data_IF_118668140141
#
_entry.id   IF_118668140141
#
_cell.length_a   1.000
_cell.length_b   1.000
_cell.length_c   1.000
_cell.angle_alpha   90.00
_cell.angle_beta   90.00
_cell.angle_gamma   90.00
#
_symmetry.space_group_name_H-M   'P 1'
#
loop_
_entity.id
_entity.type
_entity.pdbx_description
1 polymer ?
#
# COMPACT_ATOMS: atom_id res chain seq x y z
N UNK A 1 16.60 44.31 53.39
CA UNK A 1 15.39 44.33 52.44
C UNK A 1 15.76 42.56 51.98
N UNK A 2 14.58 42.29 52.27
CA UNK A 2 14.27 40.53 52.03
C UNK A 2 13.38 40.50 50.50
N UNK A 3 14.76 39.90 49.80
CA UNK A 3 14.43 39.49 48.39
C UNK A 3 13.44 38.82 48.00
N UNK A 4 12.32 38.61 47.59
CA UNK A 4 11.78 37.86 47.30
C UNK A 4 12.00 36.79 46.75
N UNK A 5 12.60 35.59 46.68
CA UNK A 5 12.64 34.35 45.50
C UNK A 5 11.01 34.41 45.04
N UNK A 6 11.25 34.65 43.64
CA UNK A 6 9.72 34.51 42.81
C UNK A 6 10.25 32.48 42.93
N UNK A 7 9.28 31.83 42.87
CA UNK A 7 9.13 30.53 42.52
C UNK A 7 9.65 30.61 41.03
N UNK A 8 10.15 30.18 40.41
CA UNK A 8 10.08 29.52 38.80
C UNK A 8 8.86 28.95 38.62
N UNK A 9 7.95 29.70 38.19
CA UNK A 9 6.50 28.70 37.61
C UNK A 9 7.55 27.39 36.83
N UNK A 10 6.69 26.42 36.74
CA UNK A 10 7.32 25.33 36.21
C UNK A 10 6.95 25.84 34.36
N UNK A 11 8.29 25.72 34.18
CA UNK A 11 8.46 25.85 32.27
C UNK A 11 7.82 24.72 32.15
N UNK A 12 6.48 24.47 31.71
CA UNK A 12 6.08 23.69 30.80
C UNK A 12 7.14 22.82 29.53
N UNK A 13 7.51 21.95 29.73
CA UNK A 13 8.11 21.23 28.36
C UNK A 13 7.23 21.15 27.37
N UNK A 14 6.57 22.06 26.13
CA UNK A 14 5.91 21.33 25.08
C UNK A 14 6.45 19.95 24.75
N UNK A 15 5.52 19.04 24.92
CA UNK A 15 5.48 17.64 24.82
C UNK A 15 4.71 16.85 23.85
N UNK A 16 5.30 16.25 22.77
CA UNK A 16 4.00 15.30 22.30
C UNK A 16 4.38 13.94 22.22
N UNK A 17 3.24 13.09 22.62
CA UNK A 17 3.21 11.52 23.02
C UNK A 17 1.99 10.92 21.94
N UNK A 18 2.23 9.62 22.23
CA UNK A 18 1.20 8.87 21.44
C UNK A 18 0.36 8.40 22.16
N UNK A 19 -0.71 7.58 21.68
CA UNK A 19 -1.98 7.27 22.21
C UNK A 19 -2.48 5.96 22.13
N UNK A 20 -1.31 4.75 21.78
CA UNK A 20 -1.91 3.45 21.62
C UNK A 20 -1.31 3.10 22.77
N UNK A 21 -2.66 1.84 23.09
CA UNK A 21 -2.70 1.14 24.31
C UNK A 21 -1.49 1.11 24.99
N UNK A 22 -1.31 1.71 25.93
CA UNK A 22 -0.81 0.89 27.64
C UNK A 22 -0.68 0.70 28.47
N UNK A 23 -1.16 -0.16 28.70
CA UNK A 23 -1.83 -1.16 30.34
C UNK A 23 -0.90 -1.51 31.30
N UNK A 24 0.38 -1.18 31.33
CA UNK A 24 1.51 -1.24 32.19
C UNK A 24 2.96 -2.02 31.70
N UNK A 25 3.79 -1.75 32.67
CA UNK A 25 5.18 -1.55 31.69
C UNK A 25 5.60 -3.03 30.86
N UNK A 26 6.28 -2.44 29.91
CA UNK A 26 6.84 -3.47 29.29
C UNK A 26 5.61 -3.71 27.68
N UNK A 27 6.47 -4.36 27.06
CA UNK A 27 5.41 -4.63 25.93
C UNK A 27 4.48 -5.98 25.76
N UNK A 28 3.20 -6.52 25.43
CA UNK A 28 2.23 -7.28 25.00
C UNK A 28 1.08 -6.67 24.71
N UNK A 29 0.56 -8.40 24.12
CA UNK A 29 -0.54 -7.97 23.53
C UNK A 29 -1.69 -6.82 23.88
N UNK A 30 -1.95 -5.37 22.95
CA UNK A 30 -2.68 -4.16 23.43
C UNK A 30 -1.72 -3.45 24.31
N UNK A 31 -0.79 -3.80 24.71
CA UNK A 31 0.77 -2.57 25.48
C UNK A 31 1.82 -1.99 25.13
N UNK A 32 1.54 -1.18 24.82
CA UNK A 32 2.84 -0.26 22.97
C UNK A 32 4.02 0.44 23.97
N UNK A 33 4.33 0.36 24.91
CA UNK A 33 4.87 1.45 25.53
C UNK A 33 5.13 2.97 25.39
N UNK A 34 3.88 3.47 25.41
CA UNK A 34 3.33 4.64 25.36
C UNK A 34 3.76 5.90 26.21
N UNK A 35 3.69 5.35 27.13
CA UNK A 35 4.16 5.97 28.27
C UNK A 35 4.95 6.29 28.83
N UNK A 36 5.50 7.93 29.07
CA UNK A 36 6.85 8.45 29.35
C UNK A 36 7.53 7.82 30.67
N UNK A 37 6.63 7.03 31.37
CA UNK A 37 7.41 6.24 32.61
C UNK A 37 7.65 4.92 31.86
N UNK A 38 7.51 4.41 31.10
CA UNK A 38 7.60 3.46 30.47
C UNK A 38 8.95 3.38 28.79
N UNK A 39 9.43 4.20 28.76
CA UNK A 39 10.21 5.03 27.81
C UNK A 39 9.79 4.98 26.58
N UNK A 40 8.53 5.10 26.23
CA UNK A 40 7.43 5.47 25.03
C UNK A 40 8.06 6.92 24.46
N UNK A 41 7.30 6.77 22.80
CA UNK A 41 7.74 8.20 22.05
C UNK A 41 7.73 9.39 22.80
N UNK A 42 8.36 9.94 22.73
CA UNK A 42 8.28 11.85 22.89
C UNK A 42 8.95 12.83 22.03
N UNK A 43 8.05 13.55 22.21
CA UNK A 43 8.82 14.83 20.91
C UNK A 43 8.62 16.30 22.09
N UNK A 44 10.45 16.96 22.58
CA UNK A 44 10.29 17.45 23.47
C UNK A 44 10.01 19.00 23.06
N UNK A 45 9.90 19.25 21.43
CA UNK A 45 9.58 20.53 21.40
C UNK A 45 8.95 20.31 19.74
N UNK A 46 7.98 19.93 19.74
CA UNK A 46 6.72 20.03 18.59
C UNK A 46 6.68 21.56 18.55
N UNK A 47 6.11 21.36 16.73
CA UNK A 47 6.39 23.05 16.42
C UNK A 47 5.81 23.14 14.93
N UNK A 48 4.87 23.77 14.76
CA UNK A 48 3.97 23.78 13.45
C UNK A 48 5.01 24.17 12.25
N UNK A 49 6.54 23.95 12.14
CA UNK A 49 7.21 23.79 10.82
C UNK A 49 7.62 22.44 10.58
N UNK A 50 7.71 21.26 11.44
CA UNK A 50 7.71 20.32 11.37
C UNK A 50 6.57 19.17 12.31
N UNK A 51 5.55 18.34 11.56
CA UNK A 51 4.27 17.74 11.75
C UNK A 51 4.03 17.06 11.00
N UNK A 52 3.41 15.97 11.67
CA UNK A 52 2.17 15.22 10.49
C UNK A 52 0.82 16.11 10.53
N UNK A 53 0.05 15.68 9.88
CA UNK A 53 -0.97 16.51 9.45
C UNK A 53 -1.24 17.89 9.21
N UNK A 54 -2.47 18.53 9.52
CA UNK A 54 -2.36 19.94 9.88
C UNK A 54 -2.24 20.85 11.22
N UNK A 55 -2.75 19.91 12.08
CA UNK A 55 -2.95 20.15 13.49
C UNK A 55 -1.26 19.60 14.64
N UNK A 56 -0.87 20.08 15.52
CA UNK A 56 -0.13 19.47 16.36
C UNK A 56 -0.58 20.18 17.60
N UNK A 57 -0.80 18.96 19.02
CA UNK A 57 -1.08 19.35 20.12
C UNK A 57 0.46 19.78 21.43
N UNK A 58 -0.16 19.32 22.30
CA UNK A 58 1.00 19.45 23.54
C UNK A 58 0.29 18.81 24.51
N UNK A 59 1.01 18.10 25.01
CA UNK A 59 0.32 17.14 26.57
C UNK A 59 1.14 17.14 27.46
N UNK A 60 0.56 17.06 28.56
CA UNK A 60 1.20 16.94 29.77
C UNK A 60 1.92 15.33 30.34
N UNK A 61 1.29 14.20 29.38
CA UNK A 61 1.41 12.96 29.39
C UNK A 61 1.03 12.20 28.48
N UNK A 62 1.43 11.14 27.55
CA UNK A 62 0.16 10.52 27.25
C UNK A 62 -0.99 9.65 27.51
N UNK A 63 -2.09 9.98 27.00
CA UNK A 63 -3.29 9.13 26.86
C UNK A 63 -3.67 8.06 26.61
N UNK A 64 -2.93 6.99 26.35
CA UNK A 64 -3.06 5.50 26.06
C UNK A 64 -4.99 5.08 26.11
N UNK A 65 -5.49 5.21 25.20
CA UNK A 65 -6.29 4.35 24.76
C UNK A 65 -6.57 3.32 23.80
N UNK A 66 -7.27 2.26 24.02
CA UNK A 66 -7.82 1.41 23.09
C UNK A 66 -8.22 2.01 21.34
N UNK A 67 -8.63 3.36 21.10
CA UNK A 67 -9.15 4.05 20.23
C UNK A 67 -7.80 4.35 19.51
N UNK A 68 -6.68 4.89 20.66
CA UNK A 68 -5.51 5.39 19.32
C UNK A 68 -6.02 6.94 19.70
N UNK A 69 -6.94 7.27 20.63
CA UNK A 69 -7.68 8.51 20.39
C UNK A 69 -7.80 9.80 21.51
N UNK A 70 -6.85 9.24 22.24
CA UNK A 70 -7.16 9.53 23.95
C UNK A 70 -6.85 11.06 24.39
N UNK A 71 -6.16 11.94 23.63
CA UNK A 71 -6.44 13.07 23.43
C UNK A 71 -6.79 14.02 22.84
N UNK A 72 -7.41 13.59 21.45
CA UNK A 72 -8.63 14.13 20.88
C UNK A 72 -10.14 13.73 21.86
N UNK A 73 -9.82 13.56 22.94
CA UNK A 73 -11.38 13.21 23.40
C UNK A 73 -11.52 14.65 24.68
N UNK A 74 -10.15 15.34 24.82
CA UNK A 74 -9.70 15.65 25.72
C UNK A 74 -10.26 17.24 25.95
N UNK A 75 -10.01 17.90 24.65
CA UNK A 75 -11.09 19.15 24.10
C UNK A 75 -10.12 20.44 24.04
N UNK A 76 -8.97 19.76 23.42
CA UNK A 76 -7.61 19.76 22.29
C UNK A 76 -7.91 19.65 20.89
N UNK A 77 -7.26 20.32 20.23
CA UNK A 77 -7.44 19.71 18.52
C UNK A 77 -7.25 18.53 18.15
N UNK A 78 -8.07 17.39 17.53
CA UNK A 78 -7.98 16.70 16.56
C UNK A 78 -6.39 16.65 15.91
N UNK A 79 -5.30 16.00 16.26
CA UNK A 79 -3.77 16.03 15.73
C UNK A 79 -3.66 14.46 15.17
N UNK A 80 -4.52 13.58 15.36
CA UNK A 80 -4.48 12.37 14.71
C UNK A 80 -5.22 12.38 13.04
N UNK A 81 -4.39 13.65 12.65
CA UNK A 81 -4.70 13.50 10.59
C UNK A 81 -3.71 13.86 10.33
N UNK A 82 -2.73 12.78 10.00
CA UNK A 82 -1.85 12.67 9.40
C UNK A 82 -1.78 12.05 8.48
N UNK A 83 -2.50 10.67 8.33
CA UNK A 83 -3.12 9.75 7.58
C UNK A 83 -4.05 10.39 6.93
N UNK A 84 -3.60 10.11 5.17
CA UNK A 84 -4.56 11.26 4.20
C UNK A 84 -6.31 10.22 3.67
N UNK A 85 -5.98 9.05 3.70
CA UNK A 85 -7.41 8.15 3.32
C UNK A 85 -7.73 7.25 4.70
N UNK A 86 -7.48 7.43 5.80
CA UNK A 86 -7.66 7.06 7.26
C UNK A 86 -8.97 5.61 6.65
N UNK A 87 -9.56 5.92 6.02
CA UNK A 87 -11.02 4.90 5.82
C UNK A 87 -9.80 3.63 4.78
N UNK A 88 -9.31 3.95 3.79
CA UNK A 88 -8.48 3.06 3.30
C UNK A 88 -7.02 3.00 3.52
N UNK A 89 -6.63 3.43 3.91
CA UNK A 89 -4.85 3.33 4.14
C UNK A 89 -5.03 2.72 5.65
N UNK A 90 -5.71 2.63 6.54
CA UNK A 90 -5.50 1.74 7.85
C UNK A 90 -6.59 0.63 7.55
N UNK A 91 -6.75 0.15 6.43
CA UNK A 91 -7.78 -1.19 6.24
C UNK A 91 -6.86 -1.88 5.71
N UNK A 92 -6.18 -2.89 6.08
CA UNK A 92 -5.10 -3.47 5.07
C UNK A 92 -5.32 -4.97 5.32
N UNK A 93 -5.35 -5.42 4.15
CA UNK A 93 -5.27 -6.96 3.31
C UNK A 93 -3.90 -7.86 3.41
N UNK A 94 -4.47 -8.96 4.34
CA UNK A 94 -3.42 -10.10 4.75
C UNK A 94 -2.50 -10.81 3.07
N UNK A 95 -1.81 -10.94 3.24
CA UNK A 95 -0.59 -11.27 1.42
C UNK A 95 -0.45 -9.93 0.90
N UNK A 96 -0.81 -8.71 0.90
CA UNK A 96 -0.39 -7.47 0.43
C UNK A 96 0.95 -6.65 1.17
N UNK A 97 1.21 -6.22 0.33
CA UNK A 97 2.16 -4.72 0.72
C UNK A 97 1.10 -3.34 0.85
N UNK A 98 1.20 -3.07 1.42
CA UNK A 98 0.11 -1.75 1.97
C UNK A 98 1.79 -0.81 1.74
N UNK A 99 0.75 0.21 1.34
CA UNK A 99 1.28 2.01 0.73
C UNK A 99 0.17 2.49 1.68
N UNK A 100 0.65 3.74 2.84
CA UNK A 100 -0.32 4.25 3.21
C UNK A 100 0.54 5.89 2.91
N UNK A 101 -0.13 6.79 3.05
CA UNK A 101 -0.22 8.44 2.23
C UNK A 101 -0.42 8.79 3.17
N UNK A 102 0.54 9.72 3.83
CA UNK A 102 0.59 10.65 5.03
C UNK A 102 0.82 11.99 4.89
N UNK A 103 0.00 12.81 5.14
CA UNK A 103 0.33 14.59 4.91
C UNK A 103 1.07 14.88 6.33
N UNK A 104 2.05 15.68 5.68
CA UNK A 104 3.22 16.37 6.51
C UNK A 104 3.50 17.55 5.77
N UNK A 105 4.01 18.09 7.02
CA UNK A 105 4.58 19.62 7.16
C UNK A 105 6.20 19.55 7.32
N UNK A 106 6.92 20.33 6.15
CA UNK A 106 8.55 20.30 6.68
C UNK A 106 8.95 21.87 6.30
N UNK A 107 8.69 23.06 6.89
CA UNK A 107 9.15 24.28 6.68
C UNK A 107 10.66 24.21 6.99
N UNK A 108 11.16 23.47 7.50
CA UNK A 108 12.57 23.59 7.76
C UNK A 108 13.71 24.11 6.25
N UNK A 109 14.87 23.99 6.88
CA UNK A 109 16.04 23.61 5.49
C UNK A 109 16.99 22.65 5.98
N UNK A 110 16.05 22.05 6.44
CA UNK A 110 16.75 20.24 6.46
C UNK A 110 15.65 19.36 6.07
N UNK A 111 16.20 17.98 5.61
CA UNK A 111 15.24 16.76 5.32
C UNK A 111 14.57 16.30 6.79
N UNK A 112 13.72 15.74 7.25
CA UNK A 112 13.37 14.64 8.23
C UNK A 112 13.05 14.09 7.84
N UNK A 113 13.05 12.79 8.78
CA UNK A 113 12.65 11.48 8.81
C UNK A 113 11.69 10.93 9.28
N UNK A 114 10.74 10.65 8.64
CA UNK A 114 9.03 9.92 8.71
C UNK A 114 9.58 8.60 9.02
N UNK A 115 9.12 7.90 9.60
CA UNK A 115 9.06 6.62 10.09
C UNK A 115 7.76 6.32 10.98
N UNK A 116 7.19 4.77 10.31
CA UNK A 116 6.16 4.23 10.87
C UNK A 116 5.91 2.69 11.01
N UNK A 117 5.12 2.14 11.84
CA UNK A 117 5.17 0.93 12.23
C UNK A 117 3.94 0.47 12.21
N UNK A 118 3.82 -0.90 11.88
CA UNK A 118 2.44 -1.60 12.09
C UNK A 118 2.47 -2.63 12.66
N UNK A 119 2.21 -3.09 14.14
CA UNK A 119 2.20 -3.93 14.60
C UNK A 119 1.70 -5.19 13.92
N UNK A 120 1.93 -6.23 12.93
CA UNK A 120 1.19 -7.24 12.56
C UNK A 120 0.71 -8.67 13.10
N UNK A 121 1.98 -9.04 14.23
CA UNK A 121 1.45 -10.01 14.97
C UNK A 121 0.92 -10.44 16.17
N UNK A 122 0.60 -8.42 17.09
CA UNK A 122 0.11 -8.18 17.69
C UNK A 122 0.65 -8.83 19.08
N UNK A 123 1.99 -8.74 19.11
CA UNK A 123 2.56 -9.15 19.96
C UNK A 123 3.02 -7.50 21.14
N UNK A 124 2.61 -6.33 20.49
CA UNK A 124 3.00 -5.16 21.93
C UNK A 124 3.98 -4.21 21.49
N UNK A 125 4.73 -4.96 19.99
CA UNK A 125 6.00 -4.08 19.87
C UNK A 125 5.82 -3.76 18.47
N UNK A 126 6.72 -2.70 18.08
CA UNK A 126 6.69 -2.56 16.65
C UNK A 126 8.56 -2.50 16.31
N UNK A 127 8.26 -3.59 15.36
CA UNK A 127 10.23 -3.86 14.56
C UNK A 127 10.57 -3.60 13.80
N UNK A 128 11.92 -3.43 13.42
CA UNK A 128 12.08 -2.55 12.72
C UNK A 128 12.97 -3.88 11.93
N UNK A 129 12.16 -3.61 10.21
CA UNK A 129 12.43 -4.98 9.29
C UNK A 129 11.17 -5.62 9.06
N UNK A 130 10.15 -5.97 10.14
CA UNK A 130 8.98 -6.83 9.46
C UNK A 130 7.93 -5.79 9.50
N UNK A 131 7.87 -4.84 10.49
CA UNK A 131 6.39 -4.13 10.51
C UNK A 131 7.13 -2.43 10.55
N UNK A 132 8.10 -1.84 9.51
CA UNK A 132 8.40 -1.02 10.01
C UNK A 132 8.93 -0.10 8.40
N UNK A 133 8.33 0.76 8.06
CA UNK A 133 8.53 1.62 6.73
C UNK A 133 9.45 3.14 7.31
N UNK A 134 10.17 3.69 6.44
CA UNK A 134 11.10 4.91 6.55
C UNK A 134 11.05 5.34 5.16
N UNK A 135 10.95 7.16 5.41
CA UNK A 135 11.10 7.21 4.07
C UNK A 135 11.51 9.37 4.61
N UNK A 136 12.45 9.66 3.64
CA UNK A 136 12.73 11.12 3.95
C UNK A 136 11.73 12.22 3.29
N UNK A 137 11.60 13.10 4.18
CA UNK A 137 10.72 14.06 3.84
C UNK A 137 11.56 15.24 3.79
N UNK A 138 11.50 15.71 2.24
CA UNK A 138 12.03 17.10 2.03
C UNK A 138 11.77 18.22 2.65
N UNK A 139 13.39 18.88 2.66
CA UNK A 139 13.10 20.43 3.23
C UNK A 139 11.98 21.36 2.69
N UNK A 140 11.12 22.02 2.87
CA UNK A 140 10.61 23.29 2.40
C UNK A 140 9.39 22.97 1.75
N UNK A 141 8.89 21.62 2.13
CA UNK A 141 7.80 20.82 1.52
C UNK A 141 6.50 21.96 2.04
N UNK A 142 6.36 22.30 2.86
CA UNK A 142 5.27 23.51 3.12
C UNK A 142 4.52 22.52 3.64
N UNK A 143 3.48 23.20 3.93
CA UNK A 143 2.18 22.65 4.88
C UNK A 143 1.28 21.58 3.75
N UNK A 144 1.07 20.91 4.39
CA UNK A 144 -0.04 19.32 3.65
C UNK A 144 0.95 19.09 2.60
N UNK A 145 1.96 18.96 2.40
CA UNK A 145 2.75 17.76 1.97
C UNK A 145 1.95 16.31 2.00
N UNK A 146 2.26 15.83 0.52
CA UNK A 146 2.09 14.24 0.75
C UNK A 146 3.57 13.09 0.67
N UNK A 147 3.45 12.38 1.75
CA UNK A 147 4.67 11.12 1.39
C UNK A 147 4.25 9.93 1.55
N UNK A 148 5.38 9.37 0.88
CA UNK A 148 4.09 7.69 1.23
C UNK A 148 5.31 6.51 1.54
N UNK A 149 4.45 6.43 2.45
CA UNK A 149 5.55 4.53 3.32
C UNK A 149 4.95 3.85 2.63
N UNK A 150 5.86 2.88 2.18
CA UNK A 150 5.34 1.23 1.86
C UNK A 150 6.23 0.62 2.96
N UNK A 151 5.33 -0.26 3.17
CA UNK A 151 5.35 -0.85 4.27
C UNK A 151 5.93 -2.49 3.76
N UNK A 152 6.45 -3.50 4.91
CA UNK A 152 6.52 -5.00 4.68
C UNK A 152 5.12 -5.41 3.92
N UNK A 153 4.91 -6.43 3.34
CA UNK A 153 3.74 -7.33 3.32
C UNK A 153 3.45 -7.63 4.51
N UNK A 154 2.13 -7.46 4.69
CA UNK A 154 1.05 -8.11 5.99
C UNK A 154 1.74 -9.42 5.79
N UNK A 155 1.29 -10.21 7.32
CA UNK A 155 1.58 -11.85 6.94
C UNK A 155 0.25 -12.45 6.32
N UNK A 156 0.17 -13.86 5.91
CA UNK A 156 -1.00 -13.97 5.60
C UNK A 156 -1.92 -14.72 6.66
N UNK A 157 -3.29 -14.58 6.47
CA UNK A 157 -4.20 -15.13 7.59
C UNK A 157 -3.94 -14.45 8.92
N UNK A 158 -3.57 -13.23 9.33
CA UNK A 158 -4.06 -11.94 9.99
C UNK A 158 -5.36 -11.65 9.95
N UNK A 159 -6.34 -11.25 10.74
CA UNK A 159 -7.22 -10.24 10.79
C UNK A 159 -7.13 -9.98 12.01
N UNK A 160 -8.16 -8.73 12.43
CA UNK A 160 -8.68 -7.91 13.19
C UNK A 160 -8.14 -6.88 13.35
N UNK A 161 -8.06 -6.01 14.52
CA UNK A 161 -7.30 -4.88 15.26
C UNK A 161 -5.95 -5.04 15.84
N UNK A 162 -5.23 -4.14 15.06
CA UNK A 162 -3.74 -3.59 15.93
C UNK A 162 -3.29 -2.54 15.82
N UNK A 163 -2.15 -1.79 15.89
CA UNK A 163 -1.51 -0.52 15.98
C UNK A 163 -0.96 0.01 15.28
N UNK A 164 -0.77 0.91 15.05
CA UNK A 164 0.75 1.66 13.69
C UNK A 164 1.27 3.17 14.70
N UNK A 165 1.74 3.17 14.87
CA UNK A 165 2.40 4.55 15.05
C UNK A 165 3.26 5.20 14.10
N UNK A 166 3.04 6.69 13.53
CA UNK A 166 4.22 7.48 13.14
C UNK A 166 4.97 8.02 13.91
N UNK A 167 6.33 8.95 13.31
CA UNK A 167 6.89 9.85 14.11
C UNK A 167 7.60 10.53 12.91
N UNK A 168 7.97 11.54 12.97
CA UNK A 168 8.58 12.60 12.16
C UNK A 168 9.69 13.24 12.80
N UNK A 169 10.31 13.23 12.64
CA UNK A 169 11.78 13.81 12.91
C UNK A 169 12.98 14.48 12.32
N UNK A 170 13.73 15.50 12.40
CA UNK A 170 14.55 16.01 11.79
C UNK A 170 16.36 14.94 13.08
N UNK A 171 15.85 14.46 14.01
CA UNK A 171 16.45 13.41 14.94
C UNK A 171 16.49 11.89 14.17
N UNK A 172 17.91 11.46 14.20
CA UNK A 172 18.35 10.58 13.61
C UNK A 172 17.44 8.90 14.09
N UNK A 173 17.13 9.25 15.81
CA UNK A 173 16.62 8.49 16.84
C UNK A 173 15.26 8.07 16.71
N UNK A 174 14.63 8.86 15.54
CA UNK A 174 13.40 9.13 15.23
C UNK A 174 12.92 7.21 14.42
N UNK A 175 14.10 6.85 14.17
CA UNK A 175 13.74 5.67 13.25
C UNK A 175 13.43 4.61 14.62
N UNK A 176 13.85 4.63 15.61
CA UNK A 176 12.82 3.89 16.75
C UNK A 176 11.77 3.97 17.14
N UNK A 177 10.59 3.26 17.69
CA UNK A 177 9.25 3.58 17.65
C UNK A 177 9.09 4.49 19.22
N UNK A 178 10.24 4.22 19.92
CA UNK A 178 10.10 4.33 21.13
C UNK A 178 10.89 5.81 22.11
N UNK A 179 11.64 5.94 23.17
CA UNK A 179 12.10 7.38 23.65
C UNK A 179 12.16 8.66 22.56
N UNK A 180 12.72 9.17 23.00
CA UNK A 180 12.80 11.18 23.27
C UNK A 180 13.22 11.12 21.83
N UNK A 181 12.99 12.46 20.82
CA UNK A 181 13.59 13.13 20.05
C UNK A 181 13.16 14.45 20.38
N UNK A 182 14.00 15.32 19.90
CA UNK A 182 14.41 16.59 20.25
C UNK A 182 12.77 17.25 19.33
N UNK A 183 12.08 17.27 17.99
CA UNK A 183 11.48 18.08 17.34
C UNK A 183 10.42 16.72 16.84
N UNK A 184 9.22 17.65 15.55
CA UNK A 184 8.48 16.75 15.38
C UNK A 184 7.67 15.97 15.76
N UNK A 185 6.82 15.22 15.54
CA UNK A 185 5.69 14.79 15.90
C UNK A 185 5.48 13.02 16.13
N UNK A 186 4.43 12.79 16.94
CA UNK A 186 4.12 11.12 16.93
C UNK A 186 2.63 11.06 16.97
N UNK A 187 2.01 10.15 15.69
CA UNK A 187 0.42 9.56 16.40
C UNK A 187 0.86 8.35 16.08
N UNK A 188 -0.19 8.20 17.08
CA UNK A 188 -0.59 6.56 17.05
C UNK A 188 -2.06 6.45 16.15
N UNK A 189 -2.59 4.75 15.42
CA UNK A 189 -3.47 4.39 14.92
C UNK A 189 -4.08 3.00 15.22
N UNK A 190 -5.35 3.05 15.13
CA UNK A 190 -6.09 1.87 15.21
C UNK A 190 -5.79 1.42 13.68
N UNK A 191 -5.28 0.10 13.69
CA UNK A 191 -5.94 -0.52 12.16
C UNK A 191 -6.42 -1.83 12.24
N UNK A 192 -7.03 -2.03 10.82
CA UNK A 192 -7.53 -3.09 11.12
C UNK A 192 -6.83 -3.77 9.86
N UNK A 193 -6.58 -5.17 10.44
CA UNK A 193 -6.12 -6.16 9.34
C UNK A 193 -7.30 -7.38 8.71
N UNK A 194 -7.32 -7.25 7.60
CA UNK A 194 -8.64 -7.99 7.03
C UNK A 194 -7.75 -8.97 6.16
N UNK A 195 -8.54 -10.12 6.17
CA UNK A 195 -8.33 -11.82 5.10
C UNK A 195 -8.27 -10.66 3.85
N UNK A 196 -7.77 -11.35 2.41
CA UNK A 196 -8.05 -11.32 1.30
C UNK A 196 -9.24 -11.64 1.16
N UNK A 197 -9.64 -10.62 0.35
CA UNK A 197 -11.47 -11.53 0.10
C UNK A 197 -11.12 -12.45 -0.84
N UNK A 198 -11.73 -13.80 -0.42
CA UNK A 198 -11.78 -14.45 -1.53
C UNK A 198 -12.39 -14.39 -2.24
N UNK A 199 -11.57 -14.58 -3.74
CA UNK A 199 -13.35 -14.44 -4.82
C UNK A 199 -14.04 -15.05 -4.67
N UNK A 200 -15.44 -14.65 -4.18
CA UNK A 200 -16.52 -15.40 -4.03
C UNK A 200 -17.02 -15.21 -5.35
N UNK A 201 -17.33 -16.87 -6.16
CA UNK A 201 -17.82 -16.54 -7.10
C UNK A 201 -19.20 -16.92 -6.27
N UNK A 202 -19.96 -15.43 -6.70
CA UNK A 202 -20.92 -15.27 -6.39
C UNK A 202 -22.01 -16.58 -6.92
N UNK A 203 -22.61 -17.40 -6.53
CA UNK A 203 -23.17 -18.70 -7.10
C UNK A 203 -24.67 -18.59 -7.91
N UNK A 204 -24.85 -17.00 -8.41
CA UNK A 204 -25.68 -16.11 -9.04
C UNK A 204 -25.54 -15.35 -9.85
N UNK A 205 -24.24 -14.84 -9.92
CA UNK A 205 -23.76 -14.01 -10.84
C UNK A 205 -22.12 -13.91 -11.82
N UNK A 206 -22.33 -15.65 -12.00
CA UNK A 206 -21.01 -15.68 -13.03
C UNK A 206 -21.57 -15.22 -14.19
N UNK A 207 -21.05 -14.00 -14.68
CA UNK A 207 -21.13 -13.51 -16.36
C UNK A 207 -19.73 -14.54 -16.77
N UNK A 208 -20.56 -15.09 -18.24
CA UNK A 208 -19.73 -15.83 -18.85
C UNK A 208 -19.10 -14.67 -20.33
N UNK A 209 -18.16 -15.29 -20.47
CA UNK A 209 -17.29 -14.31 -21.77
C UNK A 209 -17.05 -15.43 -22.66
N UNK A 210 -18.16 -15.56 -23.65
CA UNK A 210 -18.23 -17.25 -24.57
C UNK A 210 -17.79 -16.47 -26.10
N UNK A 211 -17.33 -14.67 -25.95
CA UNK A 211 -17.23 -14.14 -27.42
C UNK A 211 -18.63 -14.14 -28.77
N UNK A 212 -18.84 -13.18 -29.27
CA UNK A 212 -19.77 -12.59 -29.93
C UNK A 212 -20.43 -11.89 -29.51
N UNK A 213 -20.39 -11.62 -28.13
CA UNK A 213 -21.58 -10.08 -27.51
C UNK A 213 -20.70 -8.95 -27.82
N UNK A 214 -21.34 -7.42 -27.64
CA UNK A 214 -20.49 -6.56 -27.51
C UNK A 214 -19.37 -6.27 -26.41
N UNK A 215 -18.40 -6.21 -27.17
CA UNK A 215 -17.37 -5.72 -26.32
C UNK A 215 -16.62 -7.08 -25.74
N UNK A 216 -16.90 -8.30 -26.65
CA UNK A 216 -16.40 -9.96 -26.08
C UNK A 216 -15.46 -10.42 -27.16
N UNK A 217 -14.52 -11.19 -27.45
CA UNK A 217 -13.62 -11.98 -27.92
C UNK A 217 -14.81 -11.87 -29.61
N UNK A 218 -14.21 -11.81 -31.08
CA UNK A 218 -14.97 -12.59 -31.65
C UNK A 218 -14.20 -14.05 -31.98
N UNK A 219 -14.97 -14.81 -31.23
CA UNK A 219 -14.24 -16.57 -31.41
C UNK A 219 -14.91 -17.59 -32.51
N UNK A 220 -13.75 -18.11 -32.87
CA UNK A 220 -14.09 -19.59 -34.14
C UNK A 220 -14.12 -20.78 -32.94
N UNK A 221 -15.11 -21.63 -33.38
CA UNK A 221 -14.55 -23.06 -32.96
C UNK A 221 -13.25 -23.46 -33.03
N UNK A 222 -12.88 -23.71 -31.38
CA UNK A 222 -11.27 -24.30 -31.87
C UNK A 222 -10.62 -23.97 -31.06
N UNK A 223 -10.97 -22.12 -30.44
CA UNK A 223 -10.11 -21.21 -30.32
C UNK A 223 -9.52 -21.27 -28.62
N UNK A 224 -10.85 -22.24 -27.77
CA UNK A 224 -9.98 -22.43 -26.59
C UNK A 224 -9.39 -21.03 -25.77
N UNK A 225 -10.69 -20.56 -25.75
CA UNK A 225 -10.16 -19.22 -24.89
C UNK A 225 -10.80 -19.53 -23.10
N UNK A 226 -9.55 -18.92 -22.33
CA UNK A 226 -9.50 -19.21 -21.24
C UNK A 226 -8.53 -20.32 -20.84
N UNK A 227 -7.45 -20.84 -21.81
CA UNK A 227 -6.38 -21.31 -21.47
C UNK A 227 -5.68 -20.66 -20.32
N UNK A 228 -5.07 -20.06 -20.13
CA UNK A 228 -4.53 -18.92 -19.35
C UNK A 228 -5.65 -17.68 -19.01
N UNK A 229 -5.35 -17.27 -17.52
CA UNK A 229 -5.90 -16.04 -17.09
C UNK A 229 -5.04 -15.58 -16.50
N UNK A 230 -5.25 -14.01 -16.67
CA UNK A 230 -4.27 -12.65 -15.23
C UNK A 230 -5.15 -11.93 -14.93
N UNK A 231 -4.99 -11.32 -14.00
CA UNK A 231 -5.73 -10.09 -13.91
C UNK A 231 -4.52 -8.90 -14.00
N UNK A 232 -5.15 -7.78 -14.37
CA UNK A 232 -3.90 -6.55 -15.19
C UNK A 232 -4.31 -5.55 -13.97
N UNK A 233 -5.25 -5.43 -12.98
CA UNK A 233 -5.89 -4.53 -12.33
C UNK A 233 -7.16 -3.54 -13.44
N UNK A 234 -6.85 -2.23 -13.09
CA UNK A 234 -7.78 -1.73 -13.76
C UNK A 234 -7.04 -0.75 -14.60
N UNK A 235 -6.92 -1.01 -16.23
CA UNK A 235 -6.03 -1.12 -17.08
C UNK A 235 -6.49 0.56 -17.52
N UNK A 236 -7.55 0.94 -17.41
CA UNK A 236 -8.02 2.09 -18.06
C UNK A 236 -8.89 3.12 -17.50
N UNK A 237 -8.61 3.12 -16.29
CA UNK A 237 -9.05 3.91 -15.02
C UNK A 237 -10.28 4.13 -14.73
N UNK A 238 -11.02 3.28 -14.87
CA UNK A 238 -12.63 3.43 -14.70
C UNK A 238 -13.04 2.90 -13.08
N UNK A 239 -11.87 2.31 -12.45
CA UNK A 239 -11.86 1.57 -10.85
C UNK A 239 -12.51 -0.01 -11.29
N UNK A 240 -12.62 -0.64 -12.29
CA UNK A 240 -13.00 -1.94 -12.42
C UNK A 240 -11.63 -2.81 -12.82
N UNK A 241 -11.53 -3.71 -12.13
CA UNK A 241 -10.11 -4.71 -12.80
C UNK A 241 -10.41 -5.54 -14.09
N UNK A 242 -9.80 -5.58 -14.83
CA UNK A 242 -9.36 -5.95 -16.51
C UNK A 242 -8.51 -7.65 -16.11
N UNK A 243 -8.29 -8.43 -17.30
CA UNK A 243 -7.96 -9.58 -17.69
C UNK A 243 -7.19 -9.85 -18.73
N UNK A 244 -6.45 -10.51 -19.07
CA UNK A 244 -5.61 -10.87 -19.62
C UNK A 244 -5.88 -12.78 -20.45
N UNK A 245 -6.69 -12.54 -21.62
CA UNK A 245 -6.86 -14.51 -21.54
C UNK A 245 -6.33 -14.97 -22.84
N UNK A 246 -5.85 -16.22 -22.20
CA UNK A 246 -5.12 -16.88 -23.87
C UNK A 246 -5.91 -17.97 -24.71
N UNK A 247 -6.00 -17.86 -25.56
CA UNK A 247 -6.80 -19.02 -26.60
C UNK A 247 -6.16 -19.44 -27.45
N UNK A 248 -5.85 -20.96 -26.83
CA UNK A 248 -5.01 -21.73 -26.67
C UNK A 248 -5.44 -22.46 -28.24
N UNK A 249 -6.49 -22.20 -28.90
CA UNK A 249 -6.41 -22.63 -29.96
C UNK A 249 -6.70 -21.62 -31.10
N UNK A 250 -7.09 -20.58 -30.93
CA UNK A 250 -6.46 -19.81 -31.68
C UNK A 250 -5.58 -19.83 -32.91
N UNK A 251 -6.11 -19.50 -34.24
CA UNK A 251 -5.13 -20.25 -35.92
C UNK A 251 -4.90 -18.46 -36.09
N UNK A 252 -5.42 -17.69 -35.67
CA UNK A 252 -5.23 -16.05 -36.40
C UNK A 252 -3.14 -16.15 -36.99
N UNK A 253 -3.69 -15.86 -38.20
CA UNK A 253 -2.20 -15.66 -39.00
C UNK A 253 -1.61 -16.56 -38.99
N UNK A 254 -1.78 -18.12 -38.79
CA UNK A 254 -1.30 -19.14 -39.22
C UNK A 254 -1.19 -20.52 -38.23
N UNK A 255 -1.14 -21.80 -38.43
CA UNK A 255 -1.32 -22.93 -37.59
C UNK A 255 -0.82 -22.79 -36.68
N UNK A 256 -1.57 -22.73 -35.00
CA UNK A 256 -1.26 -22.87 -33.78
C UNK A 256 -0.44 -21.92 -33.68
N UNK A 257 -0.53 -20.40 -33.54
CA UNK A 257 0.13 -19.35 -33.11
C UNK A 257 -0.65 -18.70 -32.21
N UNK A 258 -1.68 -18.90 -32.24
CA UNK A 258 -2.63 -18.33 -31.18
C UNK A 258 -2.87 -16.62 -30.49
N UNK A 259 -3.48 -16.81 -29.53
CA UNK A 259 -3.70 -15.28 -29.40
C UNK A 259 -3.87 -15.25 -27.63
N UNK A 260 -3.64 -13.93 -27.14
CA UNK A 260 -4.03 -13.50 -25.43
C UNK A 260 -5.54 -12.10 -26.29
N UNK A 261 -6.11 -12.32 -25.46
CA UNK A 261 -7.48 -11.04 -25.01
C UNK A 261 -7.10 -10.32 -23.83
N UNK A 262 -6.97 -8.96 -24.06
CA UNK A 262 -7.19 -7.95 -23.48
C UNK A 262 -8.63 -7.91 -23.18
N UNK A 263 -9.19 -8.37 -22.00
CA UNK A 263 -10.77 -8.15 -21.78
C UNK A 263 -10.67 -6.75 -20.88
N UNK A 264 -11.53 -5.53 -20.87
CA UNK A 264 -11.72 -4.51 -20.51
C UNK A 264 -13.42 -5.01 -20.05
N UNK A 265 -13.05 -4.86 -18.25
CA UNK A 265 -14.42 -5.06 -17.78
C UNK A 265 -15.22 -3.74 -17.13
N UNK A 266 -16.99 -4.62 -16.94
CA UNK A 266 -17.99 -3.45 -16.26
C UNK A 266 -17.91 -3.63 -14.85
N UNK A 267 -18.44 -2.61 -13.96
CA UNK A 267 -18.37 -3.38 -12.68
C UNK A 267 -19.37 -4.56 -12.21
N UNK A 268 -20.39 -4.83 -13.68
CA UNK A 268 -21.33 -6.01 -13.24
C UNK A 268 -20.66 -6.88 -13.78
N UNK A 269 -19.30 -7.21 -13.88
CA UNK A 269 -18.62 -8.63 -14.42
C UNK A 269 -18.89 -7.95 -16.18
N UNK A 270 -19.32 -7.85 -16.71
CA UNK A 270 -19.79 -7.84 -18.39
C UNK A 270 -18.21 -7.35 -18.89
N UNK A 271 -18.70 -7.71 -20.25
CA UNK A 271 -17.15 -7.23 -21.62
C UNK A 271 -17.85 -5.71 -21.59
N UNK A 272 -16.31 -4.82 -21.35
CA UNK A 272 -16.58 -3.29 -21.89
C UNK A 272 -16.02 -3.29 -23.04
N UNK A 273 -14.84 -4.25 -23.63
CA UNK A 273 -14.11 -3.52 -25.02
C UNK A 273 -13.31 -4.99 -24.55
N UNK A 274 -12.59 -5.60 -25.58
CA UNK A 274 -11.26 -6.39 -25.97
C UNK A 274 -10.68 -5.84 -27.00
N UNK A 275 -9.23 -6.07 -26.67
CA UNK A 275 -7.92 -6.03 -27.66
C UNK A 275 -7.35 -7.13 -27.71
N UNK A 276 -7.24 -8.00 -29.14
CA UNK A 276 -6.48 -8.99 -29.40
C UNK A 276 -5.41 -9.14 -29.85
N UNK A 277 -4.40 -9.37 -29.07
CA UNK A 277 -2.92 -9.79 -29.71
C UNK A 277 -2.66 -11.06 -30.23
N UNK A 278 -2.42 -11.28 -31.66
CA UNK A 278 -2.03 -12.28 -32.54
C UNK A 278 -0.86 -12.02 -33.37
N UNK A 279 -0.36 -12.40 -33.86
CA UNK A 279 0.54 -12.76 -35.00
C UNK A 279 -0.32 -11.72 -36.27
N UNK A 280 0.72 -10.18 -36.63
CA UNK A 280 -0.01 -9.15 -37.41
C UNK A 280 -0.64 -8.64 -36.76
N UNK A 281 -1.10 -8.12 -35.28
CA UNK A 281 -1.74 -7.09 -35.00
C UNK A 281 -0.22 -6.54 -34.37
N UNK A 282 -0.82 -4.98 -34.46
CA UNK A 282 -0.51 -3.75 -34.04
C UNK A 282 0.68 -3.91 -32.68
N UNK A 283 2.34 -3.79 -32.89
CA UNK A 283 2.69 -4.20 -31.75
C UNK A 283 3.06 -5.41 -31.13
N UNK A 284 2.07 -6.40 -31.99
CA UNK A 284 2.19 -7.88 -31.56
C UNK A 284 3.58 -8.52 -32.12
N UNK A 285 4.37 -9.48 -31.07
CA UNK A 285 4.90 -10.48 -31.55
C UNK A 285 5.21 -11.18 -32.86
N UNK A 286 6.62 -11.31 -33.69
CA UNK A 286 6.29 -11.86 -34.50
C UNK A 286 5.99 -13.49 -34.18
N UNK A 287 5.15 -14.64 -34.76
CA UNK A 287 4.67 -15.76 -34.03
C UNK A 287 5.27 -16.57 -35.50
N UNK A 288 5.83 -17.99 -35.32
CA UNK A 288 6.00 -18.80 -35.85
C UNK A 288 5.11 -19.88 -36.33
N UNK A 289 4.45 -20.66 -36.67
CA UNK A 289 3.52 -21.77 -36.90
C UNK A 289 3.94 -22.60 -35.32
N UNK A 290 2.93 -23.27 -34.70
CA UNK A 290 3.65 -23.66 -33.38
C UNK A 290 4.14 -23.13 -32.48
N UNK A 291 4.33 -21.84 -32.15
CA UNK A 291 4.59 -20.68 -31.17
C UNK A 291 4.26 -21.20 -29.77
N UNK A 292 2.56 -21.36 -30.33
CA UNK A 292 1.85 -21.79 -28.81
C UNK A 292 1.53 -20.62 -28.06
N UNK A 293 1.66 -19.30 -28.09
CA UNK A 293 1.82 -18.13 -27.37
C UNK A 293 0.38 -17.33 -27.14
N UNK A 294 0.47 -17.48 -25.79
CA UNK A 294 -0.87 -17.09 -24.86
C UNK A 294 -0.74 -18.48 -23.74
N UNK A 295 0.01 -19.30 -23.65
CA UNK A 295 -0.25 -20.84 -23.73
C UNK A 295 0.08 -20.61 -21.93
N UNK A 296 0.67 -19.82 -21.33
CA UNK A 296 0.83 -18.71 -19.68
C UNK A 296 0.48 -17.37 -20.18
N UNK A 297 -0.02 -16.55 -19.62
CA UNK A 297 0.17 -15.11 -19.00
C UNK A 297 -0.05 -14.90 -18.06
N UNK A 298 0.77 -13.63 -17.25
CA UNK A 298 0.97 -13.33 -16.35
C UNK A 298 1.38 -11.71 -16.09
N UNK A 299 0.32 -11.17 -15.38
CA UNK A 299 1.01 -9.55 -15.43
C UNK A 299 2.39 -9.35 -14.27
N UNK A 300 3.71 -8.32 -14.46
CA UNK A 300 4.72 -8.11 -13.95
C UNK A 300 4.64 -6.88 -13.28
N UNK A 301 3.45 -6.02 -13.18
CA UNK A 301 3.42 -4.62 -12.92
C UNK A 301 4.38 -4.12 -14.02
N UNK A 302 3.88 -2.66 -14.02
CA UNK A 302 4.82 -1.71 -14.59
C UNK A 302 6.33 -1.54 -14.74
N UNK A 303 7.08 -2.43 -15.25
CA UNK A 303 8.03 -2.80 -15.75
C UNK A 303 9.17 -1.67 -16.57
N UNK A 304 8.50 -0.64 -17.25
CA UNK A 304 9.26 0.15 -18.09
C UNK A 304 9.15 1.59 -17.44
N UNK A 305 8.35 1.95 -16.39
CA UNK A 305 7.66 2.87 -15.48
C UNK A 305 6.55 4.09 -16.48
N UNK A 306 5.88 3.27 -17.56
CA UNK A 306 4.92 4.43 -18.09
C UNK A 306 3.64 4.53 -17.07
N UNK A 307 3.55 4.07 -15.84
CA UNK A 307 1.99 3.96 -15.51
C UNK A 307 1.31 2.86 -15.88
N UNK A 308 1.26 1.86 -16.99
CA UNK A 308 0.59 0.39 -17.29
C UNK A 308 1.12 -0.71 -16.66
N UNK A 309 0.67 -1.53 -16.87
CA UNK A 309 0.80 -2.51 -16.34
C UNK A 309 1.28 -3.93 -17.38
N UNK A 310 2.81 -4.41 -17.37
CA UNK A 310 3.19 -5.02 -18.75
C UNK A 310 3.01 -6.75 -18.04
N UNK A 311 2.49 -7.58 -19.54
CA UNK A 311 2.40 -9.20 -19.68
C UNK A 311 3.44 -9.27 -19.89
N UNK A 312 3.79 -10.62 -19.10
CA UNK A 312 4.38 -11.73 -19.29
C UNK A 312 3.95 -12.49 -20.34
N UNK A 313 4.22 -13.10 -21.75
CA UNK A 313 2.89 -13.87 -22.41
C UNK A 313 4.21 -15.39 -22.73
N UNK A 314 3.87 -16.69 -22.28
CA UNK A 314 4.26 -17.66 -22.78
C UNK A 314 4.04 -18.05 -24.16
N UNK A 315 4.86 -18.59 -24.99
CA UNK A 315 4.89 -19.06 -26.00
C UNK A 315 6.21 -20.60 -26.58
N UNK A 316 5.28 -21.38 -25.30
CA UNK A 316 5.73 -23.03 -25.13
C UNK A 316 6.50 -23.90 -26.51
N UNK A 317 6.33 -23.56 -27.49
CA UNK A 317 6.37 -23.81 -29.33
C UNK A 317 7.18 -23.68 -30.15
N UNK A 318 7.80 -22.34 -29.11
CA UNK A 318 8.51 -21.73 -30.30
C UNK A 318 10.06 -22.21 -30.70
N UNK A 319 10.56 -23.08 -31.54
CA UNK A 319 11.25 -23.65 -32.11
C UNK A 319 12.61 -23.07 -32.69
N UNK A 320 12.76 -21.56 -32.22
CA UNK A 320 13.68 -20.70 -33.35
C UNK A 320 14.84 -21.33 -31.72
N UNK A 321 15.66 -22.12 -32.35
CA UNK A 321 17.02 -22.22 -32.14
C UNK A 321 17.66 -20.81 -31.42
N UNK A 322 17.43 -20.54 -30.28
CA UNK A 322 18.28 -19.51 -29.61
C UNK A 322 18.43 -19.62 -28.48
N UNK A 323 20.05 -19.57 -28.44
CA UNK A 323 20.98 -19.67 -26.74
C UNK A 323 19.79 -19.41 -25.90
N UNK A 324 20.02 -20.32 -25.00
CA UNK A 324 18.74 -20.29 -23.50
C UNK A 324 19.02 -18.89 -22.91
N UNK A 325 17.90 -18.57 -23.03
CA UNK A 325 16.97 -17.15 -22.38
C UNK A 325 15.22 -17.58 -22.96
N UNK A 326 14.90 -17.79 -21.32
CA UNK A 326 13.26 -17.27 -21.64
C UNK A 326 13.45 -15.69 -22.36
N UNK A 327 12.47 -15.72 -23.59
CA UNK A 327 11.80 -14.68 -23.82
C UNK A 327 10.87 -14.27 -23.41
N UNK A 328 11.06 -13.15 -22.35
CA UNK A 328 9.26 -12.61 -21.91
C UNK A 328 9.50 -11.30 -22.58
N UNK A 329 8.11 -11.99 -23.90
CA UNK A 329 7.81 -10.98 -24.47
C UNK A 329 6.89 -9.83 -23.61
N UNK A 330 7.35 -8.71 -23.41
CA UNK A 330 6.45 -7.75 -22.81
C UNK A 330 5.77 -7.18 -24.07
N UNK A 331 4.59 -7.07 -24.10
CA UNK A 331 3.68 -6.05 -24.46
C UNK A 331 2.58 -5.46 -23.21
N UNK A 332 2.84 -4.39 -23.43
CA UNK A 332 1.77 -2.96 -23.39
C UNK A 332 1.27 -2.81 -21.81
#
# INVERSE_FOLDING_TARGET
>A
LAGRVEALEPRWVLTDFGDAPDTGPGTGPGNYETSASDGGPQHTSPASSLRLGSASDNEASALPNTQADGDDTNGSPDDEDGIFDPANDLVLVAGTQPTIHVRVTNSLTQNATLSGWIDYDRDGRFESGTEQAVTSVPAGLGSNGQVTLVFPVVPAGLTGRTYARFRISTDAAVTSPTGTVSNGEVEDYAVTLTAPTAASVETGGATKIAGGGVGEPVLLNGDLLGAAVASLGDLDGDGVGDIAIGASGDDTGGTARRAVYIQLLKADGTAKSVVKIAHGSTNAPTLANNDLFGSAVTAIGDLDGDGTVDLAVGAKGSTRAETAGARSTSCF
#
